data_IF_488444776399
#
_entry.id   IF_488444776399
#
_cell.length_a   1.000
_cell.length_b   1.000
_cell.length_c   1.000
_cell.angle_alpha   90.00
_cell.angle_beta   90.00
_cell.angle_gamma   90.00
#
_symmetry.space_group_name_H-M   'P 1'
#
loop_
_entity.id
_entity.type
_entity.pdbx_description
1 polymer ?
#
# COMPACT_ATOMS: atom_id res chain seq x y z
N UNK A 1 24.45 9.80 6.84
CA UNK A 1 23.34 10.70 6.46
C UNK A 1 22.56 10.49 5.27
N UNK A 2 21.47 10.29 5.42
CA UNK A 2 20.14 9.86 4.20
C UNK A 2 19.70 11.51 3.52
N UNK A 3 20.00 11.27 1.90
CA UNK A 3 19.53 12.93 1.51
C UNK A 3 18.08 12.77 1.59
N UNK A 4 17.61 14.22 2.27
CA UNK A 4 16.64 14.39 2.05
C UNK A 4 15.87 14.14 0.89
N UNK A 5 14.26 14.09 0.63
CA UNK A 5 13.53 13.80 -0.30
C UNK A 5 13.51 14.78 -1.47
N UNK A 6 13.74 15.19 -2.45
CA UNK A 6 14.05 15.83 -3.92
C UNK A 6 12.96 16.55 -3.80
N UNK A 7 11.72 15.65 -3.76
CA UNK A 7 10.20 16.63 -3.60
C UNK A 7 10.14 17.29 -3.05
N UNK A 8 10.66 17.04 -1.65
CA UNK A 8 10.27 18.02 -0.41
C UNK A 8 11.22 19.25 -0.59
N UNK A 9 12.88 19.06 -1.13
CA UNK A 9 13.66 20.17 -1.44
C UNK A 9 12.99 21.29 -2.48
N UNK A 10 11.84 20.55 -3.29
CA UNK A 10 10.98 21.36 -4.86
C UNK A 10 10.66 22.19 -3.80
N UNK A 11 9.33 21.44 -2.56
CA UNK A 11 8.44 22.33 -1.97
C UNK A 11 8.89 23.71 -1.49
N UNK A 12 10.31 23.65 -0.58
CA UNK A 12 10.94 24.47 0.09
C UNK A 12 11.94 25.25 -0.84
N UNK A 13 11.53 25.27 -2.37
CA UNK A 13 12.22 26.40 -3.13
C UNK A 13 13.91 25.81 -3.16
N UNK A 14 14.37 24.61 -2.41
CA UNK A 14 15.55 24.56 -2.75
C UNK A 14 16.31 23.99 -3.76
N UNK A 15 16.22 24.28 -4.98
CA UNK A 15 16.74 23.44 -6.37
C UNK A 15 17.51 22.49 -6.57
N UNK A 16 18.96 23.97 -5.99
CA UNK A 16 20.09 22.98 -6.67
C UNK A 16 20.53 21.95 -5.74
N UNK A 17 20.11 22.10 -4.68
CA UNK A 17 20.20 20.63 -3.73
C UNK A 17 19.52 19.25 -4.34
N UNK A 18 17.96 19.25 -4.29
CA UNK A 18 17.34 18.76 -5.50
C UNK A 18 17.89 18.25 -6.30
N UNK A 19 18.20 19.22 -7.47
CA UNK A 19 19.17 19.03 -8.90
C UNK A 19 20.65 18.13 -8.28
N UNK A 20 21.32 18.79 -7.34
CA UNK A 20 22.21 17.56 -7.20
C UNK A 20 22.22 16.10 -6.94
N UNK A 21 20.59 16.01 -5.63
CA UNK A 21 20.57 14.62 -5.25
C UNK A 21 20.39 13.76 -6.58
N UNK A 22 19.24 14.67 -7.04
CA UNK A 22 18.55 14.12 -8.74
C UNK A 22 19.88 13.62 -9.91
N UNK A 23 21.03 14.73 -9.83
CA UNK A 23 21.83 14.19 -11.11
C UNK A 23 22.69 13.17 -10.55
N UNK A 24 23.06 12.95 -9.02
CA UNK A 24 23.41 11.80 -8.52
C UNK A 24 22.98 10.75 -8.71
N UNK A 25 21.69 10.66 -8.51
CA UNK A 25 21.04 9.45 -8.85
C UNK A 25 20.75 9.28 -10.24
N UNK A 26 20.74 10.11 -11.18
CA UNK A 26 20.62 9.29 -12.35
C UNK A 26 21.93 9.13 -12.88
N UNK A 27 23.14 9.61 -12.40
CA UNK A 27 24.36 9.21 -12.67
C UNK A 27 24.25 7.61 -12.36
N UNK A 28 24.09 7.21 -11.24
CA UNK A 28 24.31 5.86 -10.59
C UNK A 28 23.55 5.48 -11.22
N UNK A 29 22.02 4.98 -11.59
CA UNK A 29 20.96 4.14 -12.30
C UNK A 29 21.65 4.46 -14.01
N UNK A 30 22.53 5.16 -14.70
CA UNK A 30 22.75 4.97 -15.51
C UNK A 30 21.80 5.46 -16.78
N UNK A 31 20.91 6.21 -16.19
CA UNK A 31 19.83 7.04 -17.05
C UNK A 31 20.33 8.43 -16.67
N UNK A 32 21.00 8.83 -17.70
CA UNK A 32 21.64 10.47 -17.60
C UNK A 32 20.75 11.28 -18.33
N UNK A 33 19.91 11.31 -17.33
CA UNK A 33 18.58 12.72 -18.11
C UNK A 33 18.67 13.97 -18.23
N UNK A 34 18.68 14.18 -19.60
CA UNK A 34 19.57 15.94 -20.29
C UNK A 34 18.93 16.47 -19.57
N UNK A 35 19.01 17.94 -19.09
CA UNK A 35 17.98 19.30 -18.44
C UNK A 35 17.13 18.38 -17.04
N UNK A 36 18.23 18.06 -16.24
CA UNK A 36 17.12 18.11 -15.19
C UNK A 36 16.86 19.30 -14.21
N UNK A 37 17.31 20.07 -14.84
CA UNK A 37 17.37 21.53 -14.40
C UNK A 37 15.83 22.19 -14.59
N UNK A 38 15.64 21.86 -15.89
CA UNK A 38 14.34 22.42 -16.92
C UNK A 38 13.40 21.43 -16.21
N UNK A 39 13.84 20.45 -16.17
CA UNK A 39 12.25 19.35 -15.38
C UNK A 39 12.24 19.81 -14.10
N UNK A 40 13.03 20.16 -12.81
CA UNK A 40 12.58 20.32 -11.74
C UNK A 40 11.80 21.84 -12.12
N UNK A 41 12.67 22.76 -12.69
CA UNK A 41 11.72 24.11 -12.85
C UNK A 41 10.14 23.78 -13.43
N UNK A 42 10.06 23.06 -14.37
CA UNK A 42 8.29 22.91 -14.94
C UNK A 42 7.73 21.95 -13.64
N UNK A 43 8.39 21.00 -12.53
CA UNK A 43 7.96 20.36 -11.89
C UNK A 43 7.30 21.84 -10.54
N UNK A 44 8.30 22.40 -10.16
CA UNK A 44 7.90 23.89 -9.46
C UNK A 44 7.01 24.59 -10.17
N UNK A 45 7.04 24.95 -11.04
CA UNK A 45 5.99 25.79 -11.72
C UNK A 45 4.77 24.97 -11.93
N UNK A 46 4.55 23.77 -12.19
CA UNK A 46 3.33 22.82 -12.25
C UNK A 46 2.65 23.04 -11.04
N UNK A 47 3.93 23.21 -9.86
CA UNK A 47 3.28 23.11 -8.41
C UNK A 47 2.56 24.31 -8.15
N UNK A 48 3.24 25.34 -8.28
CA UNK A 48 3.06 26.83 -7.85
C UNK A 48 1.80 27.74 -8.90
N UNK A 49 1.41 26.64 -9.48
CA UNK A 49 0.39 26.67 -10.34
C UNK A 49 -0.63 26.49 -9.64
N UNK A 50 -0.63 24.82 -9.07
CA UNK A 50 -1.58 24.05 -7.93
C UNK A 50 -1.77 24.78 -6.82
N UNK A 51 -0.63 25.51 -6.18
CA UNK A 51 -0.51 26.01 -5.01
C UNK A 51 -1.17 27.31 -4.91
N UNK A 52 -1.24 28.02 -5.76
CA UNK A 52 -1.83 29.44 -5.97
C UNK A 52 -3.12 29.41 -6.79
N UNK A 53 -3.96 28.01 -6.48
CA UNK A 53 -5.45 27.74 -7.23
C UNK A 53 -6.37 27.19 -5.87
N UNK A 54 -4.76 26.42 -5.03
CA UNK A 54 -5.55 25.77 -3.97
C UNK A 54 -5.32 26.47 -2.44
N UNK A 55 -6.00 27.24 -1.87
CA UNK A 55 -5.92 27.16 -0.41
C UNK A 55 -5.70 26.46 -0.13
N UNK A 56 -5.26 26.02 1.05
CA UNK A 56 -5.08 25.08 2.22
C UNK A 56 -6.39 24.12 2.42
N UNK A 57 -6.09 23.19 1.38
CA UNK A 57 -7.48 22.16 1.49
C UNK A 57 -7.95 21.57 3.18
N UNK A 58 -9.11 21.82 3.15
CA UNK A 58 -9.79 21.34 4.63
C UNK A 58 -10.06 20.37 4.26
N UNK A 59 -10.54 19.36 5.00
CA UNK A 59 -10.97 17.54 5.32
C UNK A 59 -12.11 17.67 4.26
N UNK A 60 -12.84 18.97 4.25
CA UNK A 60 -14.16 18.76 3.62
C UNK A 60 -13.99 18.91 1.78
N UNK A 61 -12.78 19.73 1.77
CA UNK A 61 -12.61 19.79 0.49
C UNK A 61 -12.51 18.60 -0.49
N UNK A 62 -12.26 17.23 0.37
CA UNK A 62 -12.13 15.83 -0.33
C UNK A 62 -13.40 15.15 -0.54
N UNK A 63 -14.39 15.98 0.05
CA UNK A 63 -15.61 15.34 -0.23
C UNK A 63 -16.83 16.26 -1.25
N UNK A 64 -15.94 17.35 -1.06
CA UNK A 64 -16.81 18.63 -2.60
C UNK A 64 -15.59 18.11 -3.97
N UNK A 65 -14.87 17.19 -4.03
CA UNK A 65 -13.91 16.90 -5.13
C UNK A 65 -14.53 15.81 -5.97
N UNK A 66 -15.21 15.94 -7.16
CA UNK A 66 -16.32 14.88 -7.21
C UNK A 66 -15.16 13.41 -7.52
N UNK A 67 -13.90 13.09 -7.71
CA UNK A 67 -13.14 11.70 -7.75
C UNK A 67 -12.46 11.48 -6.90
N UNK A 68 -12.49 12.83 -5.41
CA UNK A 68 -11.23 12.26 -4.81
C UNK A 68 -11.94 11.68 -3.31
N UNK A 69 -13.36 11.95 -2.93
CA UNK A 69 -13.89 11.11 -2.36
C UNK A 69 -14.32 9.68 -2.61
N UNK A 70 -13.87 9.69 -3.93
CA UNK A 70 -14.50 7.93 -4.73
C UNK A 70 -13.22 7.25 -3.88
N UNK A 71 -11.93 7.92 -4.22
CA UNK A 71 -10.62 7.25 -4.28
C UNK A 71 -10.33 6.97 -2.60
N UNK A 72 -10.92 8.12 -1.66
CA UNK A 72 -11.04 7.88 -0.48
C UNK A 72 -11.47 7.03 -0.11
N UNK A 73 -12.45 6.66 -0.17
CA UNK A 73 -13.69 5.66 0.45
C UNK A 73 -13.19 4.23 0.16
N UNK A 74 -12.71 4.28 -1.81
CA UNK A 74 -11.81 2.85 -1.96
C UNK A 74 -10.85 2.65 -0.70
N UNK A 75 -10.11 3.47 -0.66
CA UNK A 75 -8.72 3.50 0.47
C UNK A 75 -9.15 2.92 1.64
N UNK A 76 -10.15 3.60 2.17
CA UNK A 76 -10.69 2.80 3.50
C UNK A 76 -11.65 1.51 3.45
N UNK A 77 -12.11 1.94 2.61
CA UNK A 77 -12.95 0.39 2.43
C UNK A 77 -11.55 -0.99 2.21
N UNK A 78 -10.47 -0.59 1.81
CA UNK A 78 -8.97 -1.61 1.50
C UNK A 78 -9.05 -1.89 2.87
N UNK A 79 -8.35 -0.76 3.64
CA UNK A 79 -8.00 -0.86 4.99
C UNK A 79 -9.20 -1.67 5.57
N UNK A 80 -10.04 -1.14 6.15
CA UNK A 80 -11.32 -1.85 6.63
C UNK A 80 -11.01 -3.53 6.37
N UNK A 81 -11.46 -3.91 5.08
CA UNK A 81 -11.28 -5.37 5.02
C UNK A 81 -9.97 -5.77 4.84
N UNK A 82 -8.61 -5.11 4.98
CA UNK A 82 -7.48 -5.94 5.24
C UNK A 82 -7.53 -6.03 7.33
N UNK A 83 -8.06 -5.33 7.90
CA UNK A 83 -8.02 -5.33 9.25
C UNK A 83 -8.98 -6.10 9.51
N UNK A 84 -10.41 -6.22 8.98
CA UNK A 84 -11.16 -7.23 9.56
C UNK A 84 -10.73 -8.51 9.36
N UNK A 85 -9.99 -9.15 8.15
CA UNK A 85 -9.47 -10.08 7.84
C UNK A 85 -8.26 -10.51 8.62
N UNK A 86 -7.52 -9.87 8.87
CA UNK A 86 -6.23 -9.86 9.82
C UNK A 86 -6.49 -9.95 10.92
N UNK A 87 -7.31 -9.07 11.71
CA UNK A 87 -8.01 -9.49 13.31
C UNK A 87 -8.67 -10.64 12.95
N UNK A 88 -10.07 -10.88 12.10
CA UNK A 88 -10.57 -12.11 11.94
C UNK A 88 -9.72 -13.37 12.61
N UNK A 89 -8.72 -13.86 10.83
CA UNK A 89 -8.00 -14.21 11.52
C UNK A 89 -7.10 -14.61 12.78
N UNK A 90 -6.84 -13.85 13.55
CA UNK A 90 -5.78 -13.50 15.00
C UNK A 90 -6.84 -13.97 15.91
N UNK A 91 -7.87 -13.67 16.07
CA UNK A 91 -8.80 -13.97 17.09
C UNK A 91 -9.25 -15.45 16.69
N UNK A 92 -9.52 -16.01 15.59
CA UNK A 92 -9.66 -17.65 15.20
C UNK A 92 -8.65 -18.41 15.47
N UNK A 93 -7.41 -17.83 15.38
CA UNK A 93 -5.85 -19.17 15.43
C UNK A 93 -6.55 -19.85 16.52
N UNK A 94 -6.85 -18.67 17.97
CA UNK A 94 -6.81 -19.67 19.31
C UNK A 94 -7.87 -20.68 19.36
N UNK A 95 -8.65 -20.72 18.31
CA UNK A 95 -10.19 -21.43 18.28
C UNK A 95 -9.82 -22.58 17.08
N UNK A 96 -8.78 -22.26 16.39
CA UNK A 96 -8.58 -23.83 15.54
C UNK A 96 -7.86 -24.84 16.14
N UNK A 97 -8.29 -25.83 15.54
CA UNK A 97 -7.58 -27.62 15.86
C UNK A 97 -5.81 -27.37 16.10
N UNK A 98 -5.40 -27.39 17.34
CA UNK A 98 -3.92 -27.27 17.33
C UNK A 98 -3.28 -26.45 18.16
N UNK A 99 -1.74 -26.75 18.22
CA UNK A 99 -0.99 -25.87 19.34
C UNK A 99 -1.13 -24.40 18.64
N UNK A 100 -1.79 -23.51 19.71
CA UNK A 100 -1.68 -21.93 18.97
C UNK A 100 -0.53 -21.45 18.82
N UNK A 101 0.54 -21.75 19.63
CA UNK A 101 1.84 -21.30 18.80
C UNK A 101 2.67 -21.93 18.15
N UNK A 102 2.44 -23.36 17.21
CA UNK A 102 2.40 -23.54 16.15
C UNK A 102 1.87 -23.08 14.49
N UNK A 103 0.64 -22.66 15.33
CA UNK A 103 -0.72 -21.53 14.34
C UNK A 103 0.04 -20.34 13.81
N UNK A 104 0.40 -19.70 15.23
CA UNK A 104 1.22 -18.35 15.38
C UNK A 104 2.34 -18.47 14.42
N UNK A 105 3.23 -19.07 14.43
CA UNK A 105 4.36 -19.28 14.02
C UNK A 105 4.67 -19.75 12.60
N UNK A 106 3.47 -20.43 12.24
CA UNK A 106 3.36 -20.70 10.97
C UNK A 106 2.95 -19.75 10.14
N UNK A 107 1.36 -18.73 10.86
CA UNK A 107 0.80 -17.36 10.41
C UNK A 107 1.82 -16.54 9.67
N UNK A 108 2.93 -16.21 10.97
CA UNK A 108 4.29 -15.03 10.72
C UNK A 108 5.23 -15.61 9.35
N UNK A 109 5.20 -17.26 8.94
CA UNK A 109 6.06 -18.04 8.31
C UNK A 109 5.79 -17.40 6.68
N UNK A 110 4.65 -17.86 6.48
CA UNK A 110 3.67 -17.43 5.52
C UNK A 110 3.96 -15.72 5.02
N UNK A 111 4.16 -15.24 5.73
CA UNK A 111 4.09 -13.87 5.33
C UNK A 111 5.11 -13.08 4.78
N UNK A 112 6.20 -13.71 5.07
CA UNK A 112 7.69 -13.86 4.72
C UNK A 112 7.82 -13.53 2.87
N UNK A 113 7.33 -14.77 2.78
CA UNK A 113 6.95 -15.53 0.93
C UNK A 113 6.00 -14.92 0.58
N UNK A 114 5.00 -14.14 1.32
CA UNK A 114 3.91 -13.55 0.27
C UNK A 114 4.30 -11.88 -0.02
N UNK A 115 5.48 -11.94 1.10
CA UNK A 115 6.06 -9.88 0.42
C UNK A 115 6.70 -10.29 -0.24
N UNK A 116 7.84 -11.08 -0.06
CA UNK A 116 7.90 -11.33 -1.89
C UNK A 116 7.27 -11.70 -3.12
N UNK A 117 6.65 -12.13 -3.22
CA UNK A 117 5.67 -12.34 -4.39
C UNK A 117 4.51 -11.58 -4.33
N UNK A 118 4.50 -9.98 -3.22
CA UNK A 118 3.63 -9.52 -3.95
C UNK A 118 5.26 -8.38 -4.47
N UNK A 119 5.86 -7.93 -4.08
CA UNK A 119 6.35 -7.04 -4.60
C UNK A 119 7.09 -7.67 -5.89
N UNK A 120 7.01 -8.96 -6.48
CA UNK A 120 7.12 -9.29 -7.94
C UNK A 120 6.23 -9.23 -8.42
N UNK A 121 5.11 -9.27 -8.15
CA UNK A 121 3.63 -9.44 -8.55
C UNK A 121 3.41 -7.36 -8.76
N UNK A 122 4.09 -6.58 -8.04
CA UNK A 122 3.69 -5.03 -8.17
C UNK A 122 5.11 -4.85 -9.16
N UNK A 123 5.65 -5.43 -9.08
CA UNK A 123 6.86 -4.73 -10.36
C UNK A 123 6.69 -5.39 -12.08
N UNK A 124 5.93 -6.77 -11.90
CA UNK A 124 5.31 -7.28 -13.32
C UNK A 124 4.39 -6.77 -13.69
N UNK A 125 3.15 -6.86 -13.10
CA UNK A 125 1.81 -6.56 -13.34
C UNK A 125 1.28 -5.49 -12.70
N UNK A 126 1.98 -4.23 -12.20
CA UNK A 126 1.92 -3.09 -11.66
C UNK A 126 1.36 -3.18 -10.41
N UNK A 127 0.49 -2.06 -9.74
CA UNK A 127 -0.06 -1.90 -8.30
C UNK A 127 -1.59 -2.74 -8.11
N UNK A 128 -2.55 -2.50 -9.33
CA UNK A 128 -3.66 -2.26 -9.36
C UNK A 128 -3.95 -3.74 -9.55
N UNK A 129 -3.48 -4.75 -10.19
CA UNK A 129 -4.02 -6.03 -10.47
C UNK A 129 -3.44 -7.14 -9.13
N UNK A 130 -2.60 -7.30 -8.64
CA UNK A 130 -2.64 -7.97 -7.21
C UNK A 130 -3.27 -7.14 -5.78
N UNK A 131 -3.93 -5.48 -6.01
CA UNK A 131 -4.22 -5.46 -4.93
C UNK A 131 -5.82 -5.75 -5.37
N UNK A 132 -6.51 -6.41 -6.37
CA UNK A 132 -7.56 -7.01 -6.98
C UNK A 132 -7.64 -8.14 -6.92
N UNK A 133 -6.70 -9.02 -7.07
CA UNK A 133 -6.30 -10.23 -7.08
C UNK A 133 -6.62 -11.24 -5.47
N UNK A 134 -5.57 -9.94 -4.53
CA UNK A 134 -5.53 -10.94 -3.07
C UNK A 134 -6.93 -10.56 -2.24
N UNK A 135 -6.98 -9.25 -2.67
CA UNK A 135 -8.63 -8.87 -1.96
C UNK A 135 -9.70 -9.61 -2.47
N UNK A 136 -9.96 -9.80 -3.90
CA UNK A 136 -10.63 -10.82 -4.11
C UNK A 136 -10.81 -12.33 -3.92
N UNK A 137 -9.98 -12.85 -3.37
CA UNK A 137 -8.91 -14.34 -3.24
C UNK A 137 -9.26 -14.25 -1.49
N UNK A 138 -9.43 -13.37 -1.04
CA UNK A 138 -9.64 -13.00 0.97
C UNK A 138 -10.88 -12.78 1.09
N UNK A 139 -11.80 -12.06 -0.14
CA UNK A 139 -13.19 -11.81 -0.27
C UNK A 139 -13.80 -13.40 -0.40
N UNK A 140 -13.56 -14.09 -1.62
CA UNK A 140 -14.26 -15.45 -1.43
C UNK A 140 -13.51 -16.67 -0.41
N UNK A 141 -12.18 -16.02 -0.02
CA UNK A 141 -12.07 -17.57 1.30
C UNK A 141 -12.44 -17.19 2.71
N UNK A 142 -13.24 -15.77 2.97
CA UNK A 142 -14.15 -15.64 3.90
C UNK A 142 -15.50 -15.92 3.31
N UNK A 143 -15.98 -15.90 2.22
CA UNK A 143 -17.79 -16.70 1.93
C UNK A 143 -17.65 -18.16 1.92
N UNK A 144 -16.70 -18.83 1.84
CA UNK A 144 -16.12 -20.40 1.75
C UNK A 144 -16.16 -20.93 3.21
N UNK A 145 -16.08 -19.60 3.97
CA UNK A 145 -16.58 -20.62 5.70
C UNK A 145 -17.43 -20.01 6.35
N UNK A 146 -18.65 -19.51 5.53
CA UNK A 146 -19.68 -19.61 6.00
C UNK A 146 -20.33 -20.73 5.80
N UNK A 147 -20.57 -21.48 4.91
CA UNK A 147 -21.35 -23.12 4.30
C UNK A 147 -20.64 -23.97 5.16
N UNK A 148 -19.91 -24.14 6.13
CA UNK A 148 -19.08 -24.66 6.97
C UNK A 148 -20.27 -25.43 7.55
N UNK A 149 -20.51 -26.46 8.18
CA UNK A 149 -21.57 -26.64 8.84
C UNK A 149 -20.70 -26.65 9.84
N UNK A 150 -21.54 -26.17 11.75
CA UNK A 150 -20.22 -26.74 12.64
C UNK A 150 -20.88 -27.99 13.28
N UNK A 151 -20.46 -29.19 12.07
CA UNK A 151 -20.59 -30.15 12.60
C UNK A 151 -19.29 -31.01 13.34
N UNK A 152 -19.48 -30.77 14.88
CA UNK A 152 -18.72 -31.60 15.84
C UNK A 152 -18.25 -32.77 15.47
N UNK A 153 -16.26 -32.90 15.31
CA UNK A 153 -16.03 -33.83 15.43
C UNK A 153 -15.46 -34.10 16.56
N UNK A 154 -16.62 -34.79 17.18
CA UNK A 154 -17.01 -35.73 18.35
C UNK A 154 -16.04 -37.51 17.94
N UNK A 155 -14.96 -37.22 17.60
CA UNK A 155 -13.73 -38.31 17.70
C UNK A 155 -14.81 -39.36 18.45
N UNK A 156 -15.09 -40.14 17.73
CA UNK A 156 -15.54 -41.34 18.89
C UNK A 156 -14.59 -41.93 19.91
N UNK A 157 -14.06 -41.64 21.05
CA UNK A 157 -13.24 -42.13 21.84
C UNK A 157 -14.34 -43.14 22.68
N UNK A 158 -13.90 -44.75 22.21
CA UNK A 158 -14.47 -45.98 23.26
C UNK A 158 -14.80 -45.22 24.83
#
# INVERSE_FOLDING_TARGET
LLPESPRWLISQGRIKEAEKIVTKATKTNGNYLSNVDARLKMMMETRKVHESKTESGTILDLFRTPGLWQMTLIIYFTWFSGLFVYYGLSYNTNELAGDPFVNFALSGAVEFPAYFLTMFAIYSKGRKIPMVITTGIGGLACLLTYPLPSGRLNFSFM
#
